data_IF_304746415642
#
_entry.id   IF_304746415642
#
_cell.length_a   1.000
_cell.length_b   1.000
_cell.length_c   1.000
_cell.angle_alpha   90.00
_cell.angle_beta   90.00
_cell.angle_gamma   90.00
#
_symmetry.space_group_name_H-M   'P 1'
#
loop_
_entity.id
_entity.type
_entity.pdbx_description
1 polymer ?
#
# COMPACT_ATOMS: atom_id res chain seq x y z
N UNK A 1 -13.22 5.69 -1.96
CA UNK A 1 -13.19 5.46 -1.05
C UNK A 1 -11.73 5.41 -0.59
N UNK A 2 -11.50 5.83 1.08
CA UNK A 2 -10.47 5.58 1.85
C UNK A 2 -10.97 5.34 3.45
N UNK A 3 -10.50 4.31 3.49
CA UNK A 3 -10.53 3.70 5.30
C UNK A 3 -9.28 5.03 5.39
N UNK A 4 -9.26 5.68 6.34
CA UNK A 4 -8.44 6.72 7.31
C UNK A 4 -7.48 6.27 8.25
N UNK A 5 -6.57 5.92 8.11
CA UNK A 5 -5.81 5.90 9.37
C UNK A 5 -5.71 6.75 10.39
N UNK A 6 -5.18 5.94 11.80
CA UNK A 6 -4.82 6.99 13.05
C UNK A 6 -3.32 7.70 12.57
N UNK A 7 -3.09 9.24 12.77
CA UNK A 7 -1.87 10.17 12.68
C UNK A 7 -1.34 9.23 13.93
N UNK A 8 -1.11 8.73 14.56
CA UNK A 8 -0.09 8.42 15.69
C UNK A 8 0.65 6.96 15.18
N UNK A 9 1.75 6.82 15.66
CA UNK A 9 2.13 4.98 15.54
C UNK A 9 1.45 3.91 15.59
N UNK A 10 1.70 3.28 14.44
CA UNK A 10 1.07 1.73 14.76
C UNK A 10 1.25 0.90 16.17
N UNK A 11 0.13 0.90 16.83
CA UNK A 11 -0.20 -0.04 18.03
C UNK A 11 -1.50 -1.35 18.18
N UNK A 12 -1.16 -1.55 19.57
CA UNK A 12 -2.34 -2.46 19.74
C UNK A 12 -3.48 -2.11 19.57
N UNK A 13 -3.69 -1.09 19.75
CA UNK A 13 -5.01 -0.31 20.35
C UNK A 13 -5.78 0.01 18.40
N UNK A 14 -4.82 0.64 17.60
CA UNK A 14 -5.30 0.79 16.37
C UNK A 14 -5.11 -0.35 15.68
N UNK A 15 -4.44 -1.68 15.90
CA UNK A 15 -4.43 -3.03 15.23
C UNK A 15 -3.27 -2.42 14.40
N UNK A 16 -2.13 -1.82 13.85
CA UNK A 16 -1.49 -0.91 13.51
C UNK A 16 -1.88 0.09 11.82
N UNK A 17 -2.79 0.38 12.22
CA UNK A 17 -3.79 0.66 11.25
C UNK A 17 -3.44 2.50 11.34
N UNK A 18 -2.36 2.99 10.51
CA UNK A 18 -1.55 4.20 10.87
C UNK A 18 -1.43 5.01 9.66
N UNK A 19 -2.40 4.00 8.31
CA UNK A 19 -1.78 4.95 6.98
C UNK A 19 -3.15 4.91 6.24
N UNK A 20 -3.51 5.37 4.93
CA UNK A 20 -4.72 5.29 4.46
C UNK A 20 -4.67 4.22 3.77
N UNK A 21 -6.00 3.38 4.00
CA UNK A 21 -6.09 2.51 2.63
C UNK A 21 -7.49 2.58 1.66
N UNK A 22 -6.52 3.15 0.35
CA UNK A 22 -7.78 3.54 -0.59
C UNK A 22 -8.09 2.37 -1.29
N UNK A 23 -9.68 2.52 -1.62
CA UNK A 23 -10.26 1.57 -2.70
C UNK A 23 -10.96 2.29 -3.76
N UNK A 24 -10.43 1.77 -5.01
CA UNK A 24 -10.90 2.25 -6.21
C UNK A 24 -12.10 1.10 -6.79
N UNK A 25 -13.12 1.53 -7.30
CA UNK A 25 -14.06 1.18 -7.50
C UNK A 25 -14.28 1.74 -8.91
N UNK A 26 -13.83 0.17 -9.53
CA UNK A 26 -14.33 0.09 -11.47
C UNK A 26 -15.74 -0.39 -11.98
N UNK A 27 -15.60 -0.96 -12.90
CA UNK A 27 -17.15 -1.08 -13.54
C UNK A 27 -17.03 -2.87 -13.14
N UNK A 28 -16.15 -3.88 -13.34
CA UNK A 28 -15.89 -4.59 -13.29
C UNK A 28 -15.14 -5.79 -11.89
N UNK A 29 -14.29 -4.44 -11.30
CA UNK A 29 -13.68 -4.90 -10.07
C UNK A 29 -12.83 -3.83 -9.59
N UNK A 30 -12.45 -4.02 -7.98
CA UNK A 30 -12.13 -2.90 -7.39
C UNK A 30 -10.59 -3.64 -7.13
N UNK A 31 -9.96 -2.58 -6.76
CA UNK A 31 -8.48 -2.64 -6.41
C UNK A 31 -8.25 -1.86 -5.21
N UNK A 32 -7.49 -2.33 -4.45
CA UNK A 32 -7.20 -2.07 -3.33
C UNK A 32 -5.82 -1.41 -3.25
N UNK A 33 -5.61 0.16 -2.73
CA UNK A 33 -3.98 0.98 -2.13
C UNK A 33 -3.25 0.43 -1.07
N UNK A 34 -2.40 -0.49 -0.51
CA UNK A 34 -2.37 -1.35 0.62
C UNK A 34 -3.01 -2.17 1.31
N UNK A 35 -1.99 -3.47 1.23
CA UNK A 35 -2.98 -4.41 1.80
C UNK A 35 -3.08 -4.51 3.42
N UNK A 36 -2.72 -3.32 3.98
CA UNK A 36 -2.96 -3.26 5.50
C UNK A 36 -1.36 -4.05 6.18
N UNK A 37 -1.29 -3.42 7.54
CA UNK A 37 -0.56 -4.16 8.45
C UNK A 37 -0.94 -5.60 9.03
N UNK A 38 -1.97 -5.76 8.70
CA UNK A 38 -2.53 -7.53 9.22
C UNK A 38 -3.39 -8.17 8.41
N UNK A 39 -3.83 -9.55 8.25
CA UNK A 39 -4.82 -10.10 8.09
C UNK A 39 -6.55 -9.60 8.65
N UNK A 40 -6.54 -9.48 9.96
CA UNK A 40 -7.21 -8.94 10.24
C UNK A 40 -7.87 -7.39 9.80
N UNK A 41 -6.75 -6.86 9.55
CA UNK A 41 -7.54 -5.41 9.01
C UNK A 41 -7.76 -5.48 7.69
N UNK A 42 -6.99 -6.75 6.94
CA UNK A 42 -7.69 -6.35 5.33
C UNK A 42 -8.81 -7.06 5.31
N UNK A 43 -9.31 -7.81 6.10
CA UNK A 43 -10.09 -8.68 6.25
C UNK A 43 -11.65 -7.54 6.68
N UNK A 44 -11.25 -6.75 7.23
CA UNK A 44 -12.30 -5.89 7.85
C UNK A 44 -12.55 -4.83 6.80
N UNK A 45 -11.12 -4.15 5.73
CA UNK A 45 -12.05 -3.77 5.04
C UNK A 45 -12.42 -4.35 3.97
N UNK A 46 -12.25 -5.91 3.59
CA UNK A 46 -13.06 -6.62 2.28
C UNK A 46 -14.14 -6.42 2.93
N UNK A 47 -14.45 -6.67 4.43
CA UNK A 47 -16.05 -6.67 4.76
C UNK A 47 -16.80 -5.18 4.32
N UNK A 48 -16.08 -4.00 4.62
CA UNK A 48 -16.49 -2.78 4.29
C UNK A 48 -16.77 -2.67 2.67
N UNK A 49 -15.79 -3.22 1.80
CA UNK A 49 -15.90 -3.14 0.47
C UNK A 49 -17.14 -3.61 0.20
N UNK A 50 -17.32 -4.79 0.19
CA UNK A 50 -18.56 -5.88 0.42
C UNK A 50 -20.04 -5.23 0.56
N UNK A 51 -19.62 -4.06 1.73
CA UNK A 51 -21.27 -2.87 1.79
C UNK A 51 -21.55 -2.09 1.08
N UNK A 52 -20.41 -1.88 -0.06
CA UNK A 52 -20.23 -1.14 -1.37
C UNK A 52 -20.60 -1.53 -2.41
N UNK A 53 -19.98 -2.57 -2.60
CA UNK A 53 -19.90 -3.47 -4.03
C UNK A 53 -19.82 -5.03 -3.34
N UNK A 54 -20.79 -5.50 -5.14
CA UNK A 54 -20.34 -6.93 -5.26
C UNK A 54 -19.00 -7.20 -5.73
N UNK A 55 -18.42 -6.28 -6.56
CA UNK A 55 -17.48 -6.75 -7.48
C UNK A 55 -16.23 -7.25 -6.80
N UNK A 56 -15.66 -8.33 -7.20
CA UNK A 56 -14.52 -8.91 -6.89
C UNK A 56 -13.23 -7.27 -6.59
N UNK A 57 -12.63 -7.48 -5.48
CA UNK A 57 -10.81 -7.19 -5.18
C UNK A 57 -10.05 -7.86 -6.13
N UNK A 58 -9.41 -7.51 -7.41
CA UNK A 58 -8.97 -8.36 -8.36
C UNK A 58 -7.59 -7.73 -8.03
N UNK A 59 -6.87 -6.69 -7.66
CA UNK A 59 -5.57 -6.09 -7.68
C UNK A 59 -5.56 -5.73 -6.60
N UNK A 60 -4.34 -5.43 -5.48
CA UNK A 60 -4.10 -4.71 -4.49
C UNK A 60 -2.45 -4.69 -4.79
N UNK A 61 -2.62 -3.24 -4.76
CA UNK A 61 -1.27 -2.25 -4.78
C UNK A 61 -0.46 -2.39 -3.43
N UNK A 62 0.73 -2.24 -3.60
CA UNK A 62 1.32 -1.99 -2.31
C UNK A 62 2.57 -0.56 -2.68
N UNK A 63 2.19 0.36 -2.20
CA UNK A 63 2.99 1.85 -2.48
C UNK A 63 4.35 1.99 -2.03
N UNK A 64 4.60 0.59 -1.09
CA UNK A 64 6.69 0.31 -0.82
C UNK A 64 6.35 -0.82 -0.13
N UNK A 65 7.76 -1.16 0.30
CA UNK A 65 7.83 -2.50 1.04
C UNK A 65 7.49 -2.88 2.80
N UNK A 66 6.73 -1.43 2.78
CA UNK A 66 6.55 -1.27 5.12
C UNK A 66 4.97 -2.64 5.48
N UNK A 67 5.70 -2.68 5.94
CA UNK A 67 4.50 -3.71 7.11
C UNK A 67 3.20 -2.70 6.38
N UNK A 68 3.19 -1.64 6.85
CA UNK A 68 1.24 -1.20 6.58
C UNK A 68 0.83 -1.50 4.96
N UNK A 69 1.50 -1.57 4.41
CA UNK A 69 1.18 -1.90 3.17
C UNK A 69 1.24 -2.95 2.62
N UNK A 70 2.25 -4.08 3.17
CA UNK A 70 1.98 -5.38 2.90
C UNK A 70 1.52 -6.57 3.77
N UNK A 71 1.61 -6.40 4.91
CA UNK A 71 1.17 -7.41 5.79
C UNK A 71 -0.21 -8.02 5.88
N UNK A 72 -1.03 -7.60 5.03
CA UNK A 72 -2.30 -8.21 4.36
C UNK A 72 -2.04 -8.55 3.00
N UNK A 73 -1.02 -8.97 2.44
CA UNK A 73 -1.44 -9.21 0.97
C UNK A 73 -1.53 -10.97 0.99
N UNK A 74 -0.97 -11.54 2.32
CA UNK A 74 -1.68 -13.24 2.22
C UNK A 74 -3.16 -13.01 1.95
N UNK A 75 -3.53 -12.66 3.03
CA UNK A 75 -5.13 -12.51 2.70
C UNK A 75 -5.95 -12.24 1.86
N UNK A 76 -4.97 -11.13 1.10
CA UNK A 76 -5.69 -10.41 -0.30
C UNK A 76 -5.36 -11.91 -1.61
N UNK A 77 -4.20 -12.04 -1.58
CA UNK A 77 -3.88 -13.46 -2.25
C UNK A 77 -5.07 -14.21 -1.71
N UNK A 78 -5.23 -14.71 -1.17
CA UNK A 78 -6.08 -16.12 -0.70
C UNK A 78 -7.61 -15.85 -1.34
N UNK A 79 -8.21 -14.49 -1.14
CA UNK A 79 -9.54 -13.86 -1.83
C UNK A 79 -9.14 -13.92 -3.34
N UNK A 80 -7.67 -14.26 -3.91
CA UNK A 80 -7.75 -14.43 -5.54
C UNK A 80 -7.32 -13.08 -6.05
N UNK A 81 -6.76 -11.64 -5.24
CA UNK A 81 -6.38 -10.65 -6.06
C UNK A 81 -5.15 -11.09 -6.32
N UNK A 82 -4.83 -10.26 -6.97
CA UNK A 82 -2.87 -10.63 -7.86
C UNK A 82 -2.30 -9.09 -6.57
N UNK A 83 -1.21 -9.55 -6.28
CA UNK A 83 -0.55 -8.27 -5.61
C UNK A 83 0.83 -7.70 -6.34
N UNK A 84 0.62 -6.48 -6.09
CA UNK A 84 1.67 -5.98 -7.27
C UNK A 84 2.68 -4.74 -6.09
N UNK A 85 3.88 -4.57 -6.64
CA UNK A 85 4.45 -3.69 -6.06
C UNK A 85 5.88 -2.90 -7.18
N UNK A 86 6.28 -1.84 -6.53
CA UNK A 86 7.63 -1.60 -7.24
C UNK A 86 8.67 -2.87 -7.04
N UNK A 87 10.03 -2.94 -7.60
CA UNK A 87 10.77 -4.19 -7.65
C UNK A 87 11.39 -4.06 -6.61
N UNK A 88 11.73 -2.69 -5.98
CA UNK A 88 12.72 -2.62 -4.99
C UNK A 88 11.93 -2.67 -3.81
N UNK A 89 10.73 -2.35 -3.17
CA UNK A 89 9.80 -2.88 -2.50
C UNK A 89 9.40 -4.23 -2.36
N UNK A 90 9.65 -5.39 -3.83
CA UNK A 90 9.87 -6.66 -3.40
C UNK A 90 11.35 -6.83 -2.62
N UNK A 91 12.21 -6.82 -3.31
CA UNK A 91 13.47 -6.72 -2.58
C UNK A 91 13.27 -6.82 -0.88
N UNK A 92 12.84 -5.23 -0.46
CA UNK A 92 12.75 -5.14 0.63
C UNK A 92 11.88 -6.01 1.41
N UNK A 93 10.76 -6.43 1.01
CA UNK A 93 10.09 -7.48 1.48
C UNK A 93 10.61 -8.87 1.69
N UNK A 94 11.43 -9.24 0.84
CA UNK A 94 12.42 -10.28 0.51
C UNK A 94 13.06 -10.45 1.70
N UNK A 95 14.06 -9.28 1.52
CA UNK A 95 15.12 -9.29 2.69
C UNK A 95 14.31 -9.05 4.80
N UNK A 96 13.63 -8.28 4.46
CA UNK A 96 13.05 -7.67 5.76
C UNK A 96 11.56 -8.25 6.36
N UNK A 97 10.92 -8.95 5.78
CA UNK A 97 9.49 -9.22 5.82
C UNK A 97 9.11 -10.40 6.78
N UNK A 98 10.39 -10.95 7.16
CA UNK A 98 10.08 -12.02 8.21
C UNK A 98 10.20 -11.23 9.83
N UNK A 99 11.23 -10.39 10.01
CA UNK A 99 11.08 -9.30 11.02
C UNK A 99 10.66 -8.14 10.74
N UNK A 100 9.86 -8.06 9.82
CA UNK A 100 8.72 -6.75 10.15
C UNK A 100 7.05 -7.52 10.69
N UNK A 101 7.06 -9.24 9.96
CA UNK A 101 6.46 -9.84 10.63
C UNK A 101 5.91 -9.91 11.90
N UNK A 102 7.75 -10.33 12.20
CA UNK A 102 7.73 -10.58 13.93
C UNK A 102 7.75 -9.26 14.86
N UNK A 103 8.14 -8.40 14.44
CA UNK A 103 7.84 -6.89 15.05
C UNK A 103 6.29 -6.91 15.33
N UNK A 104 5.99 -6.85 14.10
CA UNK A 104 4.14 -6.81 14.08
C UNK A 104 3.05 -7.58 15.21
N UNK A 105 3.67 -9.09 14.80
CA UNK A 105 3.15 -9.86 15.76
C UNK A 105 2.96 -9.61 17.52
N UNK A 106 4.72 -8.83 17.88
CA UNK A 106 5.01 -8.39 19.12
C UNK A 106 3.85 -7.59 19.28
N UNK A 107 3.64 -6.30 18.60
CA UNK A 107 2.75 -5.40 18.88
C UNK A 107 1.28 -5.44 18.98
N UNK A 108 0.77 -6.83 18.07
CA UNK A 108 -0.71 -6.79 17.68
C UNK A 108 -0.89 -7.71 18.62
N UNK A 109 -0.17 -8.96 18.91
CA UNK A 109 -0.49 -9.99 19.66
C UNK A 109 -1.50 -10.96 19.02
N UNK A 110 -2.57 -11.14 19.16
CA UNK A 110 -3.85 -11.96 18.86
C UNK A 110 -4.31 -11.51 17.82
N UNK A 111 -4.61 -10.06 17.41
CA UNK A 111 -4.95 -9.15 16.28
C UNK A 111 -4.02 -9.71 15.24
N UNK A 112 -2.49 -10.10 15.27
CA UNK A 112 -1.94 -10.77 14.17
C UNK A 112 -2.24 -12.08 13.26
N UNK A 113 -2.96 -12.98 14.33
CA UNK A 113 -3.60 -14.34 13.92
C UNK A 113 -3.94 -14.05 12.63
N UNK A 114 -3.30 -14.98 12.11
CA UNK A 114 -3.29 -15.47 10.47
C UNK A 114 -2.45 -14.52 9.64
N UNK A 115 -1.60 -13.96 10.20
CA UNK A 115 -1.01 -12.72 9.38
C UNK A 115 0.38 -13.36 8.84
N UNK A 116 0.84 -13.54 7.68
CA UNK A 116 1.45 -14.50 7.05
C UNK A 116 2.42 -13.05 5.91
N UNK A 117 3.71 -13.26 5.59
CA UNK A 117 4.50 -12.52 4.43
C UNK A 117 4.19 -12.99 3.23
N UNK A 118 3.52 -12.44 2.59
CA UNK A 118 3.37 -12.89 0.68
C UNK A 118 3.94 -11.83 0.08
N UNK A 119 4.82 -12.31 -0.52
CA UNK A 119 6.17 -11.68 -1.58
C UNK A 119 4.99 -10.87 -2.53
N UNK A 120 4.77 -9.76 -3.33
CA UNK A 120 3.86 -9.60 -4.47
C UNK A 120 4.66 -10.15 -6.20
N UNK A 121 3.22 -10.82 -6.22
CA UNK A 121 3.60 -11.85 -7.61
C UNK A 121 3.58 -10.81 -9.08
N UNK A 122 3.59 -9.76 -9.00
CA UNK A 122 3.78 -9.20 -10.05
C UNK A 122 4.64 -7.60 -9.53
N UNK A 123 5.80 -7.46 -10.52
CA UNK A 123 6.32 -6.24 -10.22
C UNK A 123 6.45 -5.48 -11.73
N UNK A 124 6.87 -4.60 -11.26
CA UNK A 124 7.50 -3.28 -12.15
C UNK A 124 8.64 -2.20 -11.39
N UNK A 125 9.34 -1.41 -12.50
CA UNK A 125 10.17 -0.46 -12.17
C UNK A 125 9.84 0.88 -12.62
N UNK A 126 9.57 1.62 -13.62
CA UNK A 126 9.09 3.18 -13.32
C UNK A 126 8.12 3.20 -13.52
N UNK A 127 6.84 2.60 -14.45
CA UNK A 127 5.77 3.03 -14.09
C UNK A 127 5.19 1.69 -14.90
N UNK A 128 3.66 1.13 -14.38
CA UNK A 128 2.63 0.53 -14.61
C UNK A 128 1.55 0.89 -15.07
N UNK A 129 0.20 0.51 -16.02
CA UNK A 129 -0.82 0.73 -16.07
C UNK A 129 -1.52 -0.70 -15.70
N UNK A 130 -2.34 -0.44 -15.05
CA UNK A 130 -3.41 -1.66 -14.59
C UNK A 130 -4.55 -2.68 -15.63
N UNK A 131 -4.43 -3.15 -15.67
CA UNK A 131 -5.15 -3.64 -16.91
C UNK A 131 -6.35 -3.58 -16.37
N UNK A 132 -7.35 -2.76 -16.24
CA UNK A 132 -8.65 -3.01 -15.33
C UNK A 132 -10.02 -1.72 -16.42
N UNK A 133 -10.69 -2.72 -17.05
CA UNK A 133 -11.79 -1.76 -17.62
C UNK A 133 -12.73 -1.04 -17.38
N UNK A 134 -12.49 -0.05 -18.79
CA UNK A 134 -13.00 1.62 -18.19
C UNK A 134 -12.86 2.65 -17.51
N UNK A 135 -11.30 1.68 -16.68
CA UNK A 135 -10.42 2.89 -15.63
C UNK A 135 -9.13 2.33 -16.21
N UNK A 136 -8.43 4.24 -16.11
CA UNK A 136 -6.93 4.25 -16.13
C UNK A 136 -6.60 4.07 -14.65
N UNK A 137 -5.61 3.56 -14.33
CA UNK A 137 -5.08 3.46 -13.06
C UNK A 137 -3.46 3.34 -13.64
N UNK A 138 -2.61 4.12 -13.25
CA UNK A 138 -1.37 4.71 -13.64
C UNK A 138 -0.37 4.20 -12.11
N UNK A 139 0.59 3.00 -11.95
CA UNK A 139 1.61 2.99 -10.94
C UNK A 139 2.69 3.90 -11.44
N UNK A 140 3.18 5.03 -10.32
CA UNK A 140 4.15 6.08 -10.78
C UNK A 140 5.21 5.76 -9.92
N UNK A 141 6.40 5.29 -10.41
CA UNK A 141 7.76 5.31 -9.35
C UNK A 141 8.28 6.76 -9.67
N UNK A 142 8.48 7.95 -8.98
CA UNK A 142 9.31 9.32 -9.10
C UNK A 142 10.89 8.97 -8.74
N UNK A 143 10.89 8.07 -8.08
CA UNK A 143 12.54 7.48 -8.04
C UNK A 143 12.65 6.93 -6.18
N UNK A 144 13.89 7.11 -5.48
CA UNK A 144 13.53 6.84 -4.09
C UNK A 144 13.07 7.77 -3.39
N UNK A 145 11.78 8.07 -2.22
CA UNK A 145 11.45 8.46 -1.58
C UNK A 145 11.31 8.19 0.48
N UNK A 146 10.46 8.07 0.89
CA UNK A 146 10.53 7.36 2.29
C UNK A 146 11.36 6.25 2.23
N UNK A 147 11.03 5.41 1.55
CA UNK A 147 11.87 4.11 0.74
C UNK A 147 11.96 3.84 -0.67
N UNK A 148 13.05 3.09 -1.01
CA UNK A 148 13.40 2.76 -2.30
C UNK A 148 12.62 2.67 -3.59
N UNK A 149 11.48 1.93 -2.59
CA UNK A 149 10.54 1.56 -4.00
C UNK A 149 9.13 2.37 -3.54
N UNK A 150 8.79 3.67 -3.27
CA UNK A 150 7.86 3.64 -3.33
C UNK A 150 7.21 4.69 -4.38
N UNK A 151 5.89 4.44 -4.28
CA UNK A 151 5.50 4.50 -6.10
C UNK A 151 4.17 5.32 -5.28
N UNK A 152 3.55 5.70 -6.33
CA UNK A 152 1.99 6.91 -6.21
C UNK A 152 0.96 5.70 -7.01
N UNK A 153 -0.17 6.20 -6.82
CA UNK A 153 -1.46 5.78 -8.01
C UNK A 153 -1.71 6.86 -8.49
N UNK A 154 -2.10 6.88 -9.82
CA UNK A 154 -1.95 8.49 -10.33
C UNK A 154 -3.69 7.56 -11.20
N UNK A 155 -5.12 8.26 -10.99
CA UNK A 155 -6.40 8.10 -11.57
C UNK A 155 -6.29 9.23 -12.56
N UNK A 156 -5.73 9.67 -13.97
CA UNK A 156 -5.85 10.86 -14.67
C UNK A 156 -7.67 11.20 -15.29
N UNK A 157 -8.16 10.40 -15.34
CA UNK A 157 -9.58 10.57 -15.68
C UNK A 157 -10.50 11.40 -14.55
N UNK A 158 -10.01 11.20 -13.60
CA UNK A 158 -10.66 11.62 -12.19
C UNK A 158 -9.96 12.66 -11.93
N UNK A 159 -8.31 12.81 -12.12
CA UNK A 159 -7.75 14.26 -11.64
C UNK A 159 -7.02 13.56 -10.48
N UNK A 160 -7.49 12.61 -9.69
CA UNK A 160 -6.94 11.79 -8.09
C UNK A 160 -5.53 11.00 -8.42
N UNK A 161 -4.54 11.82 -7.58
CA UNK A 161 -3.59 11.05 -6.76
C UNK A 161 -3.42 10.67 -5.83
N UNK A 162 -3.01 9.35 -5.20
CA UNK A 162 -3.09 8.04 -4.14
C UNK A 162 -1.65 8.58 -4.10
N UNK A 163 -1.13 9.12 -3.76
CA UNK A 163 0.42 9.84 -3.11
C UNK A 163 1.74 8.81 -2.38
N UNK A 164 0.90 8.38 -1.34
CA UNK A 164 1.96 7.46 -0.60
C UNK A 164 2.44 8.15 0.47
N UNK A 165 3.66 7.33 0.58
CA UNK A 165 4.38 7.78 1.45
C UNK A 165 5.67 9.05 1.05
N UNK A 166 5.41 9.21 -0.36
CA UNK A 166 5.90 10.26 -0.59
C UNK A 166 5.41 11.91 -0.20
N UNK A 167 4.06 11.53 0.54
CA UNK A 167 3.40 13.25 0.99
C UNK A 167 2.77 12.72 1.93
N UNK A 168 3.42 13.31 3.28
CA UNK A 168 2.82 12.85 4.30
C UNK A 168 1.49 14.46 4.72
N UNK A 169 0.70 14.40 5.19
CA UNK A 169 0.20 15.38 5.69
C UNK A 169 -0.58 14.95 7.62
N UNK A 170 -0.56 16.52 8.16
CA UNK A 170 -0.98 16.13 9.47
C UNK A 170 -0.38 15.49 10.16
N UNK A 171 1.02 14.92 9.89
CA UNK A 171 1.79 14.06 10.53
C UNK A 171 3.21 14.36 10.01
N UNK A 172 4.69 14.46 11.43
CA UNK A 172 5.74 14.65 10.38
C UNK A 172 6.02 13.50 9.74
N UNK A 173 6.64 13.16 8.35
CA UNK A 173 7.33 12.18 7.51
C UNK A 173 8.04 10.84 8.73
N UNK A 174 8.32 10.03 8.66
CA UNK A 174 9.08 9.50 9.11
C UNK A 174 10.59 9.26 8.16
N UNK A 175 11.97 9.74 9.15
CA UNK A 175 13.33 9.58 8.13
C UNK A 175 13.99 8.74 8.62
N UNK A 176 14.28 7.73 8.72
CA UNK A 176 15.38 6.95 8.87
C UNK A 176 16.69 6.99 8.41
N UNK A 177 17.74 6.11 8.99
CA UNK A 177 19.18 6.24 8.95
C UNK A 177 19.79 5.89 7.57
N UNK A 178 18.84 5.65 6.45
CA UNK A 178 18.65 4.88 5.25
C UNK A 178 18.16 5.60 4.24
N UNK A 179 17.11 6.64 4.72
CA UNK A 179 16.33 7.57 3.89
C UNK A 179 17.00 8.97 2.98
N UNK A 180 17.52 9.06 1.78
CA UNK A 180 17.82 9.79 1.19
C UNK A 180 16.55 11.49 0.92
N UNK A 181 17.11 12.14 2.20
CA UNK A 181 15.97 13.13 1.89
C UNK A 181 16.05 13.90 0.56
N UNK A 182 17.19 14.00 -0.14
CA UNK A 182 17.60 15.23 -1.11
C UNK A 182 16.54 14.45 -2.47
N UNK A 183 16.79 12.70 -2.49
CA UNK A 183 16.10 11.84 -3.63
C UNK A 183 14.60 12.15 -3.12
N UNK A 184 14.66 12.09 -2.20
CA UNK A 184 12.62 12.07 -1.37
C UNK A 184 11.99 13.52 -2.52
N UNK A 185 13.24 14.41 -1.90
CA UNK A 185 12.23 16.01 -2.35
C UNK A 185 12.30 15.86 -4.00
N UNK A 186 13.47 15.49 -4.40
CA UNK A 186 13.02 15.55 -5.85
C UNK A 186 12.42 14.83 -6.83
N UNK A 187 11.65 13.56 -5.83
CA UNK A 187 10.43 13.24 -6.31
C UNK A 187 9.28 13.44 -6.00
N UNK A 188 9.22 13.95 -4.44
CA UNK A 188 8.48 14.77 -4.46
C UNK A 188 8.03 16.03 -5.51
N UNK A 189 9.13 16.80 -5.74
CA UNK A 189 8.53 17.89 -7.50
C UNK A 189 8.27 17.05 -8.35
N UNK A 190 8.60 15.43 -8.74
CA UNK A 190 8.13 15.04 -10.03
C UNK A 190 6.74 14.98 -10.17
N UNK A 191 6.19 14.19 -8.76
CA UNK A 191 5.29 14.18 -8.31
C UNK A 191 4.32 14.84 -8.43
N UNK A 192 4.48 16.19 -7.75
CA UNK A 192 3.77 17.76 -7.63
C UNK A 192 3.62 17.75 -8.90
N UNK A 193 4.52 17.86 -9.81
CA UNK A 193 4.44 18.45 -10.92
C UNK A 193 3.77 17.62 -12.26
N UNK A 194 2.94 16.72 -12.05
CA UNK A 194 1.81 15.72 -12.56
C UNK A 194 0.40 16.46 -13.13
N UNK A 195 -0.03 16.38 -14.03
CA UNK A 195 -1.20 17.37 -14.48
C UNK A 195 -2.01 16.55 -14.62
#
# INVERSE_FOLDING_TARGET
WVAVGETMAPSYDNAGHNNNLSVIIGQEAVVVVNGADNAMLAARLHAAIRLITQLPVTWVINENGQGHAVLGNDYWHRQGARIIAHRDAVIEIERRGASVLAAMQTRNQEKAAGTEVFVPDHQFTDSFNLPIAGLKVQLLHFGEAHSPGDISVWLPDQGVLIAGDIAFSERIPGVFPDTDVAAWLASYEKMAALK
#
